data_IF_144413206336
#
_entry.id   IF_144413206336
#
_cell.length_a   1.000
_cell.length_b   1.000
_cell.length_c   1.000
_cell.angle_alpha   90.00
_cell.angle_beta   90.00
_cell.angle_gamma   90.00
#
_symmetry.space_group_name_H-M   'P 1'
#
loop_
_entity.id
_entity.type
_entity.pdbx_description
1 polymer ?
#
# COMPACT_ATOMS: atom_id res chain seq x y z
N UNK A 1 -43.63 -11.71 67.03
CA UNK A 1 -43.71 -10.96 65.36
C UNK A 1 -42.51 -9.77 65.30
N UNK A 2 -41.63 -10.62 64.50
CA UNK A 2 -40.45 -9.79 64.26
C UNK A 2 -40.66 -9.58 62.74
N UNK A 3 -40.99 -8.34 62.34
CA UNK A 3 -41.06 -7.99 60.64
C UNK A 3 -39.63 -8.11 59.74
N UNK A 4 -39.45 -9.11 59.13
CA UNK A 4 -38.38 -9.16 58.28
C UNK A 4 -38.57 -7.39 57.16
N UNK A 5 -37.19 -7.04 57.13
CA UNK A 5 -37.51 -5.54 56.63
C UNK A 5 -36.30 -6.03 54.87
N UNK A 6 -37.36 -6.13 54.13
CA UNK A 6 -36.27 -6.54 52.98
C UNK A 6 -35.26 -4.95 52.59
N UNK A 7 -34.40 -5.34 52.53
CA UNK A 7 -33.47 -4.71 51.60
C UNK A 7 -33.17 -4.74 50.54
N UNK A 8 -33.29 -3.63 49.49
CA UNK A 8 -33.15 -3.61 48.25
C UNK A 8 -31.82 -3.38 47.93
N UNK A 9 -30.89 -3.73 47.18
CA UNK A 9 -29.67 -3.37 46.71
C UNK A 9 -29.80 -2.85 44.87
N UNK A 10 -29.00 -1.74 44.87
CA UNK A 10 -28.87 -1.65 43.31
C UNK A 10 -27.72 -1.63 43.16
N UNK A 11 -27.46 -2.98 42.54
CA UNK A 11 -26.02 -3.34 41.71
C UNK A 11 -26.01 -2.86 40.39
N UNK A 12 -24.26 -2.38 40.48
CA UNK A 12 -24.16 -1.71 39.24
C UNK A 12 -22.78 -2.48 38.55
N UNK A 13 -23.11 -2.74 37.30
CA UNK A 13 -21.83 -3.65 36.57
C UNK A 13 -20.96 -2.20 36.54
N UNK A 14 -19.53 -2.86 36.80
CA UNK A 14 -17.93 -2.23 36.61
C UNK A 14 -17.60 -2.57 35.69
N UNK A 15 -17.52 -1.97 34.55
CA UNK A 15 -16.73 -1.92 33.46
C UNK A 15 -14.85 -2.44 33.59
N UNK A 16 -14.68 -1.69 34.63
CA UNK A 16 -13.13 -1.39 35.04
C UNK A 16 -12.46 -2.28 36.04
N UNK A 17 -13.79 -2.69 36.74
CA UNK A 17 -12.89 -3.85 37.89
C UNK A 17 -13.63 -5.20 37.96
N UNK A 18 -13.98 -5.50 36.30
CA UNK A 18 -15.09 -6.67 36.10
C UNK A 18 -15.83 -7.26 37.39
N UNK A 19 -16.83 -6.58 38.29
CA UNK A 19 -17.38 -6.96 39.23
C UNK A 19 -18.75 -6.22 39.56
N UNK A 20 -19.69 -6.79 39.97
CA UNK A 20 -20.84 -5.91 40.08
C UNK A 20 -21.00 -5.25 41.82
N UNK A 21 -20.69 -3.51 41.98
CA UNK A 21 -20.34 -2.86 42.66
C UNK A 21 -22.15 -1.98 43.42
N UNK A 22 -22.44 -2.42 44.47
CA UNK A 22 -23.78 -1.70 45.13
C UNK A 22 -23.67 -0.33 45.16
N UNK A 23 -24.62 0.59 44.20
CA UNK A 23 -24.54 1.80 43.84
C UNK A 23 -25.42 2.69 44.98
N UNK A 24 -26.54 1.99 45.76
CA UNK A 24 -26.60 3.07 46.81
C UNK A 24 -27.79 2.19 47.59
N UNK A 25 -27.70 2.88 48.69
CA UNK A 25 -29.04 2.13 49.83
C UNK A 25 -30.47 2.61 49.77
N UNK A 26 -31.44 3.00 49.87
CA UNK A 26 -32.54 3.69 49.95
C UNK A 26 -33.06 3.45 51.17
N UNK A 27 -33.03 4.19 52.36
CA UNK A 27 -33.22 4.06 53.78
C UNK A 27 -34.78 5.50 53.61
N UNK A 28 -35.72 4.47 53.63
CA UNK A 28 -36.82 5.35 54.46
C UNK A 28 -36.93 5.33 55.51
N UNK A 29 -37.36 6.35 56.13
CA UNK A 29 -37.43 6.80 57.58
C UNK A 29 -37.04 7.05 59.13
N UNK A 30 -36.24 7.78 59.23
CA UNK A 30 -36.37 8.39 60.91
C UNK A 30 -35.38 7.63 61.96
N UNK A 31 -33.69 8.34 61.81
CA UNK A 31 -33.28 7.68 63.18
C UNK A 31 -31.87 8.30 63.33
N UNK A 32 -31.49 9.86 63.94
CA UNK A 32 -30.75 9.97 64.62
C UNK A 32 -29.32 9.78 64.37
N UNK A 33 -28.22 10.12 63.56
CA UNK A 33 -27.08 9.85 63.42
C UNK A 33 -26.14 10.14 65.08
N UNK A 34 -25.05 9.16 65.28
CA UNK A 34 -24.39 8.73 66.13
C UNK A 34 -23.23 7.69 65.08
N UNK A 35 -22.03 9.10 65.27
CA UNK A 35 -20.54 8.55 65.06
C UNK A 35 -19.73 7.69 65.11
N UNK A 36 -19.97 6.22 64.33
CA UNK A 36 -18.55 5.42 64.97
C UNK A 36 -18.16 5.04 63.34
N UNK A 37 -16.53 6.31 63.28
CA UNK A 37 -15.93 5.76 62.02
C UNK A 37 -15.32 4.22 62.75
N UNK A 38 -15.36 3.19 62.22
CA UNK A 38 -15.00 2.05 62.13
C UNK A 38 -14.15 2.10 60.83
N UNK A 39 -12.83 2.22 60.85
CA UNK A 39 -11.93 2.25 60.61
C UNK A 39 -12.07 0.05 59.75
N UNK A 40 -12.56 0.34 58.82
CA UNK A 40 -12.12 -1.43 58.01
C UNK A 40 -10.82 -0.82 57.47
N UNK A 41 -9.38 -0.93 58.19
CA UNK A 41 -8.17 -1.67 57.11
C UNK A 41 -8.17 -2.42 56.08
N UNK A 42 -8.94 -2.45 55.03
CA UNK A 42 -9.30 -3.37 54.31
C UNK A 42 -7.65 -2.86 53.34
N UNK A 43 -6.82 -3.96 54.33
CA UNK A 43 -5.30 -4.19 53.81
C UNK A 43 -5.63 -4.85 52.22
N UNK A 44 -5.60 -4.02 51.17
CA UNK A 44 -5.71 -4.69 50.04
C UNK A 44 -4.06 -5.19 49.49
N UNK A 45 -3.94 -6.78 49.87
CA UNK A 45 -2.71 -6.82 49.71
C UNK A 45 -2.76 -6.75 47.04
N UNK A 46 -2.90 -5.97 47.55
CA UNK A 46 -2.19 -5.76 45.44
C UNK A 46 -1.15 -6.62 45.41
N UNK A 47 -1.20 -7.41 45.22
CA UNK A 47 0.05 -8.48 45.00
C UNK A 47 0.77 -7.95 43.53
N UNK A 48 1.31 -6.94 43.94
CA UNK A 48 2.04 -6.81 43.17
C UNK A 48 2.56 -7.95 41.61
N UNK A 49 2.41 -7.89 40.48
CA UNK A 49 2.91 -9.00 39.87
C UNK A 49 3.96 -9.26 40.26
N UNK A 50 4.67 -10.30 40.61
CA UNK A 50 6.22 -10.66 40.79
C UNK A 50 6.69 -11.15 39.50
N UNK A 51 7.50 -10.02 39.11
CA UNK A 51 8.15 -9.70 37.62
C UNK A 51 8.55 -11.20 38.06
N UNK A 52 8.35 -12.17 36.95
CA UNK A 52 8.47 -13.16 36.61
C UNK A 52 10.28 -13.03 36.44
N UNK A 53 11.29 -13.88 36.90
CA UNK A 53 12.97 -13.59 36.94
C UNK A 53 12.79 -13.90 35.26
N UNK A 54 13.89 -13.15 34.59
CA UNK A 54 14.03 -13.27 33.29
C UNK A 54 14.68 -14.44 32.72
N UNK A 55 14.23 -15.46 32.28
CA UNK A 55 15.06 -16.86 31.77
C UNK A 55 16.12 -16.25 30.67
N UNK A 56 17.33 -16.33 30.91
CA UNK A 56 18.59 -15.89 30.00
C UNK A 56 18.66 -17.51 29.49
N UNK A 57 18.83 -17.18 27.73
CA UNK A 57 20.00 -18.49 27.42
C UNK A 57 20.93 -18.01 26.96
N UNK A 58 21.67 -18.60 27.61
CA UNK A 58 23.73 -18.03 27.94
C UNK A 58 24.31 -18.35 26.23
N UNK A 59 25.28 -17.49 26.11
CA UNK A 59 26.13 -18.51 24.86
C UNK A 59 26.29 -19.62 24.75
N UNK A 60 26.26 -20.52 23.96
CA UNK A 60 26.35 -22.07 23.81
C UNK A 60 25.39 -22.37 23.88
N UNK A 61 24.64 -22.02 24.70
CA UNK A 61 23.20 -22.84 25.31
C UNK A 61 22.01 -22.57 24.29
N UNK A 62 21.61 -23.96 24.32
CA UNK A 62 20.31 -24.02 23.10
C UNK A 62 19.38 -24.76 24.20
N UNK A 63 17.85 -23.73 24.16
CA UNK A 63 16.88 -24.52 24.60
C UNK A 63 15.50 -24.69 23.34
N UNK A 64 15.39 -25.31 23.40
CA UNK A 64 13.80 -26.05 22.54
C UNK A 64 12.20 -26.04 23.64
N UNK A 65 11.78 -25.04 22.57
CA UNK A 65 10.30 -24.89 22.95
C UNK A 65 10.41 -23.88 24.26
N UNK A 66 9.07 -24.22 24.59
CA UNK A 66 7.82 -23.48 26.05
C UNK A 66 7.23 -22.26 25.36
N UNK A 67 6.38 -21.72 26.47
CA UNK A 67 5.46 -20.49 26.13
C UNK A 67 5.91 -19.28 27.24
N UNK A 68 5.95 -18.15 26.46
CA UNK A 68 6.39 -16.47 27.49
C UNK A 68 4.97 -16.13 27.39
N UNK A 69 4.19 -15.60 28.74
CA UNK A 69 2.98 -15.34 28.84
C UNK A 69 3.36 -14.20 30.25
N UNK A 70 2.21 -13.70 30.49
CA UNK A 70 1.81 -12.83 31.54
C UNK A 70 3.41 -12.01 32.08
N UNK A 71 3.97 -11.48 30.88
CA UNK A 71 5.04 -10.52 30.90
C UNK A 71 6.44 -11.59 31.34
N UNK A 72 6.70 -12.18 31.26
CA UNK A 72 7.56 -13.02 30.80
C UNK A 72 8.89 -12.84 29.98
N UNK A 73 9.76 -12.82 30.73
CA UNK A 73 11.13 -12.23 29.60
C UNK A 73 12.03 -13.72 28.82
N UNK A 74 12.49 -13.78 27.70
CA UNK A 74 13.61 -14.49 27.69
C UNK A 74 13.99 -13.62 27.08
N UNK A 75 15.70 -13.56 27.58
CA UNK A 75 16.74 -12.89 26.50
C UNK A 75 17.74 -13.92 26.21
N UNK A 76 18.00 -14.01 25.09
CA UNK A 76 18.89 -15.16 24.09
C UNK A 76 20.15 -14.87 23.96
N UNK A 77 20.82 -15.08 24.46
CA UNK A 77 22.49 -14.86 24.15
C UNK A 77 23.01 -16.50 23.16
N UNK A 78 22.28 -17.66 23.16
CA UNK A 78 22.74 -18.86 23.20
C UNK A 78 21.40 -19.16 21.64
N UNK A 79 20.91 -19.87 21.93
CA UNK A 79 20.10 -20.74 20.75
C UNK A 79 18.51 -21.25 21.25
N UNK A 80 17.29 -20.51 20.86
CA UNK A 80 16.15 -20.76 21.72
C UNK A 80 15.00 -21.46 20.17
N UNK A 81 14.90 -22.47 19.88
CA UNK A 81 14.07 -22.78 19.02
C UNK A 81 12.75 -23.19 19.31
N UNK A 82 11.45 -22.76 18.64
CA UNK A 82 10.25 -23.38 18.79
C UNK A 82 9.55 -22.92 19.97
N UNK A 83 10.21 -21.33 19.95
CA UNK A 83 9.22 -20.80 21.38
C UNK A 83 7.94 -20.30 20.96
N UNK A 84 6.78 -19.82 21.85
CA UNK A 84 5.29 -19.74 21.63
C UNK A 84 5.83 -18.31 22.42
N UNK A 85 5.24 -17.16 21.98
CA UNK A 85 5.56 -15.67 22.72
C UNK A 85 4.27 -15.54 22.53
N UNK A 86 3.40 -14.88 23.70
CA UNK A 86 1.77 -14.60 24.01
C UNK A 86 1.86 -13.14 25.06
N UNK A 87 3.54 -12.68 25.16
CA UNK A 87 3.47 -11.51 26.10
C UNK A 87 4.81 -10.46 25.51
N UNK A 88 4.36 -8.96 26.03
CA UNK A 88 4.97 -7.97 25.80
C UNK A 88 4.56 -6.93 24.57
N UNK A 89 3.20 -7.01 24.35
CA UNK A 89 3.27 -6.43 23.18
C UNK A 89 1.85 -5.07 23.32
N UNK A 90 2.17 -4.88 24.52
CA UNK A 90 0.95 -3.98 25.81
C UNK A 90 1.11 -2.76 24.81
N UNK A 91 1.81 -2.02 24.51
CA UNK A 91 1.76 -0.47 23.59
C UNK A 91 2.54 -0.77 22.31
N UNK A 92 2.15 -1.80 21.64
CA UNK A 92 2.87 -1.85 20.03
C UNK A 92 4.03 -2.27 20.02
N UNK A 93 4.72 -2.94 18.69
CA UNK A 93 5.78 -3.29 19.11
C UNK A 93 7.09 -2.26 18.68
N UNK A 94 6.87 -1.29 18.36
CA UNK A 94 7.69 -0.02 18.02
C UNK A 94 7.95 0.53 19.49
N UNK A 95 7.28 -0.02 20.35
CA UNK A 95 7.18 0.90 21.69
C UNK A 95 8.64 -0.04 22.96
N UNK A 96 9.62 1.26 23.34
CA UNK A 96 10.52 0.63 24.54
C UNK A 96 9.58 0.38 25.84
N UNK A 97 8.21 0.65 26.30
CA UNK A 97 7.92 0.58 27.51
C UNK A 97 7.26 -0.84 28.11
N UNK A 98 7.40 -1.59 26.70
CA UNK A 98 6.91 -2.87 26.78
C UNK A 98 7.80 -4.17 28.29
N UNK A 99 6.92 -5.00 28.48
CA UNK A 99 7.51 -5.75 29.24
C UNK A 99 6.94 -6.85 29.35
N UNK A 100 8.20 -7.74 29.22
CA UNK A 100 7.98 -9.24 28.75
C UNK A 100 8.42 -9.47 26.93
N UNK A 101 8.20 -10.82 26.31
CA UNK A 101 8.36 -11.57 25.47
C UNK A 101 9.80 -11.58 25.27
N UNK A 102 10.04 -12.04 23.92
CA UNK A 102 11.34 -12.49 23.48
C UNK A 102 12.67 -11.76 23.00
N UNK A 103 13.66 -11.81 23.69
CA UNK A 103 15.04 -10.47 22.98
C UNK A 103 15.92 -11.63 22.72
N UNK A 104 16.26 -11.41 21.42
CA UNK A 104 17.39 -11.99 20.52
C UNK A 104 18.35 -10.86 20.75
N UNK A 105 19.73 -11.18 21.71
CA UNK A 105 20.80 -10.23 21.64
C UNK A 105 21.84 -10.53 20.78
N UNK A 106 22.47 -10.03 20.80
CA UNK A 106 23.76 -10.16 20.07
C UNK A 106 24.71 -11.53 20.09
N UNK A 107 24.44 -11.73 18.53
CA UNK A 107 25.09 -13.33 18.60
C UNK A 107 23.89 -14.80 19.34
N UNK A 108 22.58 -13.83 19.41
CA UNK A 108 21.74 -14.65 19.91
C UNK A 108 20.87 -15.39 18.45
N UNK A 109 19.92 -16.59 18.65
CA UNK A 109 19.34 -16.77 17.39
C UNK A 109 18.38 -17.54 18.09
N UNK A 110 17.27 -17.43 17.31
CA UNK A 110 15.89 -18.21 17.28
C UNK A 110 15.39 -18.70 16.36
N UNK A 111 14.81 -19.55 16.29
CA UNK A 111 14.34 -20.02 15.00
C UNK A 111 13.00 -20.85 15.57
N UNK A 112 11.82 -20.97 14.43
CA UNK A 112 10.58 -21.49 14.60
C UNK A 112 9.69 -20.65 15.60
N UNK A 113 10.24 -19.63 15.94
CA UNK A 113 9.41 -19.11 17.10
C UNK A 113 7.67 -18.37 16.09
N UNK A 114 6.54 -18.44 17.35
CA UNK A 114 5.46 -18.70 17.19
C UNK A 114 5.09 -17.56 17.81
N UNK A 115 4.81 -16.08 17.38
CA UNK A 115 4.08 -15.06 18.30
C UNK A 115 2.63 -14.89 17.91
N UNK A 116 1.96 -14.84 18.73
CA UNK A 116 0.51 -14.91 19.03
C UNK A 116 0.45 -13.41 19.86
N UNK A 117 -1.38 -13.12 19.60
CA UNK A 117 -1.48 -12.07 19.65
C UNK A 117 -1.23 -11.81 21.32
N UNK A 118 -0.54 -10.22 21.29
CA UNK A 118 -0.10 -9.71 22.67
C UNK A 118 1.43 -10.39 23.06
N UNK A 119 2.07 -11.05 21.37
CA UNK A 119 3.65 -11.49 21.73
C UNK A 119 4.18 -10.11 21.24
N UNK A 120 5.72 -10.06 21.63
CA UNK A 120 6.29 -9.40 21.21
C UNK A 120 7.90 -9.96 20.92
N UNK A 121 8.25 -10.43 19.57
CA UNK A 121 9.83 -11.03 19.65
C UNK A 121 10.85 -9.83 19.38
N UNK A 122 11.61 -9.20 20.30
CA UNK A 122 12.72 -8.10 19.95
C UNK A 122 13.88 -8.96 19.44
N UNK A 123 14.34 -8.51 18.16
CA UNK A 123 15.35 -8.87 17.76
C UNK A 123 16.93 -7.66 17.73
N UNK A 124 17.39 -7.26 18.86
CA UNK A 124 18.17 -6.48 18.96
C UNK A 124 19.68 -6.55 18.14
N UNK A 125 20.27 -5.47 17.63
CA UNK A 125 21.39 -5.58 16.84
C UNK A 125 22.38 -6.82 17.28
N UNK A 126 22.82 -7.47 15.89
CA UNK A 126 23.66 -8.52 15.87
C UNK A 126 22.95 -9.85 16.62
N UNK A 127 21.36 -9.55 16.88
CA UNK A 127 20.83 -11.03 16.70
C UNK A 127 20.45 -11.50 15.35
N UNK A 128 20.13 -12.87 15.40
CA UNK A 128 19.29 -13.69 14.40
C UNK A 128 18.15 -14.25 14.98
N UNK A 129 17.17 -14.39 13.78
CA UNK A 129 16.06 -14.95 14.08
C UNK A 129 15.76 -16.24 12.28
N UNK A 130 15.29 -17.13 12.48
CA UNK A 130 14.58 -17.98 10.95
C UNK A 130 13.22 -18.37 11.70
N UNK A 131 12.33 -18.55 10.24
CA UNK A 131 10.92 -19.06 10.38
C UNK A 131 10.36 -18.72 11.62
N UNK A 132 10.24 -17.68 11.61
CA UNK A 132 9.26 -16.81 12.72
C UNK A 132 7.93 -16.47 11.63
N UNK A 133 6.91 -17.30 13.05
CA UNK A 133 5.41 -17.04 12.64
C UNK A 133 4.70 -15.95 13.57
N UNK A 134 4.52 -15.14 12.85
CA UNK A 134 3.69 -13.78 13.59
C UNK A 134 2.30 -13.56 13.41
N UNK A 135 1.64 -14.12 14.35
CA UNK A 135 -0.37 -14.31 13.94
C UNK A 135 -0.86 -12.95 14.65
N UNK A 136 -1.98 -12.51 14.33
CA UNK A 136 -3.07 -11.70 14.14
C UNK A 136 -2.84 -10.88 15.80
N UNK A 137 -2.25 -9.89 15.85
CA UNK A 137 -1.89 -9.33 16.88
C UNK A 137 -0.71 -9.47 17.74
N UNK A 138 0.24 -10.46 17.27
CA UNK A 138 1.17 -10.23 17.56
C UNK A 138 2.52 -9.44 16.86
N UNK A 139 3.65 -9.17 17.54
CA UNK A 139 4.56 -8.28 16.61
C UNK A 139 6.30 -8.41 16.64
N UNK A 140 6.82 -8.10 15.71
CA UNK A 140 8.31 -8.26 15.53
C UNK A 140 8.46 -7.01 15.72
N UNK A 141 9.73 -6.60 16.54
CA UNK A 141 10.49 -5.38 16.81
C UNK A 141 12.15 -5.70 16.01
N UNK A 142 12.52 -5.33 14.25
CA UNK A 142 13.80 -6.07 14.10
C UNK A 142 14.46 -4.97 13.77
N UNK A 143 16.29 -5.36 14.45
CA UNK A 143 17.28 -4.07 14.14
C UNK A 143 18.65 -5.32 14.05
N UNK A 144 18.12 -6.58 14.43
CA UNK A 144 18.94 -7.34 13.59
C UNK A 144 18.48 -8.35 12.14
N UNK A 145 18.68 -9.35 12.53
CA UNK A 145 17.67 -9.88 10.57
C UNK A 145 16.90 -10.73 11.14
N UNK A 146 16.47 -10.92 10.29
CA UNK A 146 15.02 -12.22 9.98
C UNK A 146 15.40 -12.52 8.82
N UNK A 147 14.86 -13.78 8.99
CA UNK A 147 14.94 -14.65 7.99
C UNK A 147 13.74 -15.99 7.34
N UNK A 148 12.64 -15.35 5.94
CA UNK A 148 11.68 -15.90 6.28
C UNK A 148 10.64 -15.74 7.38
N UNK A 149 10.05 -14.59 7.54
CA UNK A 149 9.51 -14.43 8.80
C UNK A 149 7.72 -14.62 8.22
N UNK A 150 7.10 -15.00 8.98
CA UNK A 150 5.58 -14.99 7.91
C UNK A 150 4.43 -14.06 8.39
N UNK A 151 3.88 -13.41 8.53
CA UNK A 151 3.14 -12.40 8.94
C UNK A 151 1.79 -13.50 8.16
N UNK A 152 0.84 -13.45 9.35
CA UNK A 152 -0.51 -14.14 9.49
C UNK A 152 -0.93 -13.41 10.22
N UNK A 153 -1.27 -11.92 9.71
CA UNK A 153 -2.11 -10.91 10.78
C UNK A 153 -1.40 -10.11 11.52
N UNK A 154 0.08 -10.33 11.54
CA UNK A 154 0.64 -10.00 12.41
C UNK A 154 1.51 -8.90 12.01
N UNK A 155 2.67 -8.58 12.81
CA UNK A 155 3.13 -6.80 12.37
C UNK A 155 5.07 -7.08 12.61
N UNK A 156 5.60 -6.72 11.62
CA UNK A 156 7.34 -6.95 11.05
C UNK A 156 7.77 -5.47 11.24
N UNK A 157 8.31 -4.72 12.33
CA UNK A 157 8.65 -3.45 12.34
C UNK A 157 10.12 -3.79 12.18
N UNK A 158 10.79 -3.45 10.84
CA UNK A 158 12.00 -3.39 10.49
C UNK A 158 12.94 -1.61 10.68
N UNK A 159 13.54 -1.57 11.86
CA UNK A 159 14.32 0.00 12.33
C UNK A 159 15.22 -0.05 11.58
N UNK A 160 16.37 0.93 11.75
CA UNK A 160 17.47 1.21 11.17
C UNK A 160 18.60 0.05 11.58
N UNK A 161 19.02 -0.37 10.43
CA UNK A 161 20.34 -1.58 10.41
C UNK A 161 19.93 -2.93 10.59
N UNK A 162 18.16 -2.75 10.38
CA UNK A 162 17.84 -4.22 10.15
C UNK A 162 17.46 -4.82 9.32
N UNK A 163 17.37 -6.09 8.54
CA UNK A 163 16.88 -6.66 7.49
C UNK A 163 16.56 -8.04 7.43
N UNK A 164 15.61 -7.60 6.96
CA UNK A 164 14.18 -8.88 6.69
C UNK A 164 14.45 -9.54 5.64
N UNK A 165 14.49 -10.63 5.60
CA UNK A 165 14.77 -11.54 3.95
C UNK A 165 14.03 -12.21 3.71
N UNK A 166 13.13 -12.78 2.55
CA UNK A 166 11.83 -13.65 2.12
C UNK A 166 10.67 -13.27 3.22
N UNK A 167 10.49 -12.09 3.79
CA UNK A 167 9.40 -12.07 4.09
C UNK A 167 7.83 -12.34 3.70
N UNK A 168 6.94 -13.40 3.88
CA UNK A 168 5.82 -14.06 3.43
C UNK A 168 4.45 -12.65 4.23
N UNK A 169 3.71 -11.62 3.72
CA UNK A 169 2.66 -11.13 3.75
C UNK A 169 1.81 -11.94 3.62
N UNK A 170 0.65 -12.86 4.87
CA UNK A 170 -0.62 -13.01 4.24
C UNK A 170 -1.50 -12.17 5.06
N UNK A 171 -3.19 -12.52 5.14
CA UNK A 171 -4.17 -11.87 4.77
C UNK A 171 -3.28 -10.98 6.36
N UNK A 172 -4.43 -9.31 6.23
CA UNK A 172 -3.69 -8.47 7.34
C UNK A 172 -2.34 -8.22 7.53
N UNK A 173 -1.86 -9.13 7.42
CA UNK A 173 -0.14 -8.75 7.80
C UNK A 173 0.18 -7.45 7.42
N UNK A 174 1.34 -6.41 8.07
CA UNK A 174 2.34 -5.86 7.94
C UNK A 174 3.07 -5.93 7.99
N UNK A 175 4.13 -5.43 7.24
CA UNK A 175 5.70 -4.78 7.09
C UNK A 175 6.23 -3.46 7.05
N UNK A 176 6.55 -2.60 8.35
CA UNK A 176 7.26 -1.54 7.93
C UNK A 176 8.71 -1.32 8.16
N UNK A 177 9.09 -0.71 7.09
CA UNK A 177 10.50 -0.76 7.02
C UNK A 177 10.93 0.41 6.74
N UNK A 178 11.81 1.19 8.30
CA UNK A 178 11.88 1.96 8.69
C UNK A 178 13.05 2.65 7.65
N UNK A 179 13.19 4.35 8.08
CA UNK A 179 14.73 4.86 7.20
C UNK A 179 15.91 3.95 8.02
N UNK A 180 16.96 3.41 6.79
CA UNK A 180 17.74 2.76 7.28
C UNK A 180 17.77 1.23 7.54
N UNK A 181 16.54 0.90 7.17
CA UNK A 181 16.41 -0.35 7.16
C UNK A 181 16.18 -0.88 5.82
N UNK A 182 16.31 -2.53 5.51
CA UNK A 182 15.91 -3.24 4.35
C UNK A 182 15.25 -4.24 4.40
N UNK A 183 13.94 -4.53 3.34
CA UNK A 183 13.46 -5.67 3.08
C UNK A 183 14.40 -6.38 1.87
N UNK A 184 14.21 -7.87 1.95
CA UNK A 184 14.69 -8.26 0.41
C UNK A 184 13.70 -9.33 0.48
N UNK A 185 13.48 -9.94 -1.00
CA UNK A 185 12.68 -10.72 -1.04
C UNK A 185 11.09 -11.03 -0.80
N UNK A 186 10.32 -10.39 -0.20
CA UNK A 186 9.19 -10.13 0.50
C UNK A 186 8.22 -10.40 -0.66
N UNK A 187 7.26 -10.86 -0.44
CA UNK A 187 6.18 -11.74 -0.76
C UNK A 187 4.88 -11.02 -0.62
N UNK A 188 4.09 -10.42 -1.06
CA UNK A 188 3.03 -9.38 -0.41
C UNK A 188 1.72 -10.12 -1.23
N UNK A 189 0.63 -10.35 -0.37
CA UNK A 189 -0.44 -11.35 -0.18
C UNK A 189 -1.58 -10.63 -0.04
N UNK A 190 -1.56 -9.34 1.08
CA UNK A 190 -2.69 -8.80 1.23
C UNK A 190 -2.09 -7.04 0.94
N UNK A 191 -3.56 -6.36 1.41
CA UNK A 191 -3.69 -5.07 1.64
C UNK A 191 -3.92 -4.02 0.57
N UNK A 192 -4.32 -4.55 -0.97
CA UNK A 192 -5.01 -3.71 -1.68
C UNK A 192 -6.39 -4.22 -1.92
N UNK A 193 -7.05 -4.72 -0.93
CA UNK A 193 -8.73 -5.57 -1.14
C UNK A 193 -9.39 -4.36 -0.75
N UNK A 194 -9.11 -3.23 -1.11
CA UNK A 194 -10.30 -2.39 -1.05
C UNK A 194 -9.85 -0.61 -2.04
N UNK A 195 -9.30 -2.05 -3.37
CA UNK A 195 -8.34 -0.92 -4.45
C UNK A 195 -7.69 0.05 -4.47
N UNK A 196 -7.03 0.74 -5.35
CA UNK A 196 -6.22 1.59 -5.68
C UNK A 196 -6.27 2.67 -4.91
N UNK A 197 -7.49 3.16 -4.45
CA UNK A 197 -7.30 4.80 -3.79
C UNK A 197 -7.81 3.90 -2.35
N UNK A 198 -8.27 3.05 -1.76
CA UNK A 198 -8.44 3.06 -0.30
C UNK A 198 -7.41 3.99 0.45
N UNK A 199 -7.84 4.00 1.51
CA UNK A 199 -6.91 4.43 2.53
C UNK A 199 -7.19 3.57 3.22
N UNK A 200 -5.59 2.58 2.99
CA UNK A 200 -5.13 1.53 3.84
C UNK A 200 -4.64 1.54 4.83
N UNK A 201 -5.31 0.98 6.12
CA UNK A 201 -4.75 0.76 6.87
C UNK A 201 -3.64 -0.14 7.11
N UNK A 202 -2.58 -0.41 8.77
CA UNK A 202 -1.96 -0.98 8.34
C UNK A 202 -1.65 -2.03 7.79
N UNK A 203 -1.63 -2.58 7.09
CA UNK A 203 -1.27 -4.02 5.93
C UNK A 203 -0.85 -4.02 5.07
N UNK A 204 -0.28 -5.41 4.01
CA UNK A 204 0.65 -4.96 3.37
C UNK A 204 2.36 -4.47 3.64
N UNK A 205 2.84 -3.98 2.63
CA UNK A 205 4.06 -3.40 2.73
C UNK A 205 4.04 -1.72 2.95
N UNK A 206 4.66 -1.24 3.65
CA UNK A 206 5.31 0.06 3.80
C UNK A 206 6.61 -0.01 3.93
N UNK A 207 7.22 1.37 2.89
CA UNK A 207 8.26 1.42 2.55
C UNK A 207 8.85 2.47 3.37
N UNK A 208 9.35 2.95 4.10
CA UNK A 208 9.89 4.40 4.31
C UNK A 208 12.04 4.04 4.43
N UNK A 209 12.14 3.04 4.08
CA UNK A 209 13.53 2.26 4.03
C UNK A 209 13.57 1.73 2.25
N UNK A 210 14.46 1.06 2.56
CA UNK A 210 14.57 0.30 1.05
C UNK A 210 14.29 -1.15 1.08
N UNK A 211 13.49 -1.28 -0.27
CA UNK A 211 12.37 -3.01 -0.47
C UNK A 211 13.49 -3.17 -1.61
N UNK A 212 14.08 -4.45 -1.91
CA UNK A 212 14.30 -5.03 -2.95
C UNK A 212 14.03 -6.38 -3.62
N UNK A 213 13.78 -6.84 -4.45
CA UNK A 213 12.85 -7.77 -5.14
C UNK A 213 11.87 -8.05 -4.41
N UNK A 214 10.72 -7.10 -4.35
CA UNK A 214 9.33 -7.53 -3.77
C UNK A 214 8.68 -7.90 -5.05
N UNK A 215 7.65 -9.04 -4.29
CA UNK A 215 6.78 -10.03 -5.63
C UNK A 215 5.61 -9.79 -4.61
N UNK A 216 4.30 -8.53 -5.67
CA UNK A 216 3.27 -8.49 -4.98
C UNK A 216 2.41 -8.84 -5.66
N UNK A 217 1.52 -10.10 -5.07
CA UNK A 217 0.95 -10.62 -5.45
C UNK A 217 -0.31 -10.29 -5.93
N UNK A 218 -1.76 -10.93 -6.41
CA UNK A 218 -3.00 -10.33 -5.71
C UNK A 218 -3.65 -10.30 -4.63
N UNK A 219 -4.44 -8.61 -4.32
CA UNK A 219 -4.58 -8.01 -3.44
C UNK A 219 -3.50 -8.13 -2.59
N UNK A 220 -1.89 -7.87 -3.20
CA UNK A 220 -0.91 -7.38 -2.45
C UNK A 220 -0.94 -5.98 -2.45
N UNK A 221 -0.12 -5.25 -1.54
CA UNK A 221 0.00 -3.58 -1.65
C UNK A 221 1.43 -3.43 -1.27
N UNK A 222 2.28 -2.41 -1.72
CA UNK A 222 3.35 -1.96 -1.43
C UNK A 222 2.75 -0.51 -1.35
N UNK A 223 3.40 0.31 -0.19
CA UNK A 223 3.26 2.04 -0.43
C UNK A 223 5.28 2.04 -0.64
N UNK A 224 5.35 2.51 -1.12
CA UNK A 224 6.90 3.48 -1.10
C UNK A 224 6.38 4.63 -0.87
N UNK A 225 6.46 5.05 0.31
CA UNK A 225 6.82 6.39 1.39
C UNK A 225 7.82 7.36 0.46
N UNK A 226 7.41 8.89 0.80
CA UNK A 226 8.09 9.73 0.22
C UNK A 226 9.96 9.43 0.48
N UNK A 227 10.35 8.99 1.29
CA UNK A 227 11.41 8.99 1.74
C UNK A 227 12.29 7.17 1.03
N UNK A 228 11.22 6.26 1.09
CA UNK A 228 11.41 5.07 0.74
C UNK A 228 12.02 4.92 -0.43
N UNK A 229 12.22 3.66 -1.37
CA UNK A 229 13.06 3.15 -1.92
C UNK A 229 12.69 1.97 -2.40
N UNK A 230 12.23 1.46 -3.37
CA UNK A 230 11.78 -0.36 -4.19
C UNK A 230 12.77 -0.24 -5.14
N UNK A 231 13.14 -1.29 -5.29
CA UNK A 231 13.78 -1.60 -6.07
C UNK A 231 13.67 -3.26 -6.90
N UNK A 232 13.46 -3.64 -7.95
CA UNK A 232 13.16 -4.68 -8.42
C UNK A 232 11.62 -5.06 -8.17
N UNK A 233 10.94 -4.27 -8.51
CA UNK A 233 9.59 -4.54 -7.54
C UNK A 233 8.82 -5.43 -8.85
N UNK A 234 8.19 -6.49 -8.68
CA UNK A 234 7.10 -7.60 -9.61
C UNK A 234 5.96 -7.41 -9.24
N UNK A 235 5.18 -6.86 -9.93
CA UNK A 235 3.79 -7.02 -9.58
C UNK A 235 2.74 -7.62 -10.49
N UNK A 236 1.30 -8.55 -9.70
CA UNK A 236 1.00 -9.49 -10.86
C UNK A 236 -0.64 -8.80 -10.58
N UNK A 237 -1.19 -9.63 -11.77
CA UNK A 237 -2.58 -9.43 -11.47
C UNK A 237 -3.38 -9.25 -10.24
N UNK A 238 -4.19 -7.95 -9.95
CA UNK A 238 -4.75 -7.20 -9.03
C UNK A 238 -3.83 -7.24 -7.98
N UNK A 239 -2.59 -6.70 -7.95
CA UNK A 239 -1.74 -6.42 -6.79
C UNK A 239 -1.46 -4.99 -7.22
N UNK A 240 -0.97 -4.39 -6.12
CA UNK A 240 -1.01 -2.46 -6.38
C UNK A 240 0.24 -2.00 -5.87
N UNK A 241 1.08 -1.16 -6.47
CA UNK A 241 1.98 -0.31 -5.91
C UNK A 241 1.85 0.71 -5.68
N UNK A 242 2.00 1.96 -4.76
CA UNK A 242 1.67 3.03 -4.68
C UNK A 242 2.95 3.84 -4.48
N UNK A 243 3.61 4.85 -5.22
CA UNK A 243 4.91 5.47 -5.06
C UNK A 243 4.84 6.58 -4.79
N UNK A 244 5.23 6.57 -3.38
CA UNK A 244 5.33 8.82 -3.04
C UNK A 244 6.91 8.86 -3.13
N UNK A 245 7.96 8.10 -2.80
CA UNK A 245 9.13 7.95 -3.19
C UNK A 245 10.00 7.45 -4.37
N UNK A 246 10.53 6.90 -4.46
CA UNK A 246 11.37 6.41 -5.71
C UNK A 246 11.04 4.44 -5.80
N UNK A 247 10.24 4.27 -6.98
CA UNK A 247 10.53 2.95 -7.65
C UNK A 247 11.40 2.87 -9.06
N UNK A 248 12.59 1.94 -8.68
CA UNK A 248 13.40 1.46 -9.68
C UNK A 248 13.15 0.29 -10.15
N UNK A 249 13.02 0.02 -11.67
CA UNK A 249 12.89 -1.51 -12.11
C UNK A 249 11.72 -2.08 -11.77
N UNK A 250 10.50 -1.73 -11.78
CA UNK A 250 9.24 -2.07 -11.28
C UNK A 250 8.42 -2.92 -12.60
N UNK A 251 8.37 -4.06 -12.47
CA UNK A 251 7.69 -4.87 -13.81
C UNK A 251 5.84 -5.48 -13.73
N UNK A 252 5.35 -4.64 -14.10
CA UNK A 252 3.43 -5.26 -13.97
C UNK A 252 3.18 -5.76 -15.06
N UNK A 253 3.18 -7.00 -14.62
CA UNK A 253 2.64 -8.51 -14.95
C UNK A 253 0.87 -8.31 -14.84
N UNK A 254 0.36 -7.61 -15.37
CA UNK A 254 -1.20 -7.36 -15.02
C UNK A 254 -1.59 -6.30 -13.78
N UNK A 255 -0.44 -5.98 -12.86
CA UNK A 255 -0.84 -5.01 -11.99
C UNK A 255 -0.21 -3.70 -12.25
N UNK A 256 -0.75 -3.11 -10.78
CA UNK A 256 -0.99 -1.59 -11.14
C UNK A 256 0.36 -0.70 -10.27
N UNK A 257 0.94 0.34 -11.17
CA UNK A 257 1.21 1.52 -10.44
C UNK A 257 0.81 2.91 -10.27
N UNK A 258 0.79 3.26 -8.98
CA UNK A 258 0.22 4.44 -9.17
C UNK A 258 1.76 5.69 -8.25
N UNK A 259 2.16 6.16 -9.34
CA UNK A 259 2.82 7.10 -9.71
C UNK A 259 2.43 8.70 -8.67
N UNK A 260 2.62 8.94 -7.43
CA UNK A 260 1.75 10.31 -6.81
C UNK A 260 2.33 11.25 -6.72
N UNK A 261 2.52 12.24 -6.65
CA UNK A 261 2.54 13.87 -6.48
C UNK A 261 3.76 13.72 -5.87
N UNK A 262 5.12 13.72 -6.00
CA UNK A 262 6.51 13.85 -5.71
C UNK A 262 7.16 12.46 -6.10
N UNK A 263 6.14 11.50 -6.16
CA UNK A 263 6.89 10.13 -6.37
C UNK A 263 7.87 10.09 -8.15
N UNK A 264 8.72 9.32 -7.74
CA UNK A 264 9.32 8.50 -9.22
C UNK A 264 8.96 7.28 -9.24
N UNK A 265 9.10 6.88 -10.79
CA UNK A 265 8.96 5.44 -11.08
C UNK A 265 10.03 5.39 -12.34
N UNK A 266 11.16 5.39 -12.24
CA UNK A 266 11.90 4.91 -13.32
C UNK A 266 12.50 3.37 -13.73
N UNK A 267 12.36 2.97 -15.20
CA UNK A 267 12.70 1.44 -15.18
C UNK A 267 11.16 0.74 -15.34
N UNK A 268 10.01 1.44 -15.20
CA UNK A 268 9.04 0.94 -15.84
C UNK A 268 8.93 0.00 -16.69
N UNK A 269 8.50 -1.11 -16.62
CA UNK A 269 8.26 -2.05 -17.57
C UNK A 269 6.59 -2.62 -17.43
N UNK A 270 6.10 -2.27 -18.69
CA UNK A 270 4.14 -2.30 -18.43
C UNK A 270 4.07 -4.03 -19.61
N UNK A 271 3.69 -4.38 -18.97
CA UNK A 271 3.07 -5.81 -19.92
C UNK A 271 1.96 -6.05 -19.77
N UNK A 272 1.10 -7.11 -20.62
CA UNK A 272 -0.04 -7.09 -21.01
C UNK A 272 -0.94 -6.86 -19.62
N UNK A 273 -1.32 -6.27 -19.47
CA UNK A 273 -2.91 -5.93 -18.42
C UNK A 273 -2.23 -4.89 -17.70
N UNK A 274 -1.04 -4.90 -17.29
CA UNK A 274 -0.31 -4.21 -16.63
C UNK A 274 -0.54 -2.47 -16.61
N UNK A 275 -0.32 -1.88 -15.74
CA UNK A 275 -1.11 -0.24 -16.06
C UNK A 275 -0.45 0.51 -15.24
N UNK A 276 0.37 1.40 -15.41
CA UNK A 276 1.22 2.27 -14.86
C UNK A 276 0.02 3.73 -14.94
N UNK A 277 -0.18 4.63 -13.20
CA UNK A 277 -0.93 5.87 -13.66
C UNK A 277 0.38 6.75 -13.11
N UNK A 278 0.67 7.45 -13.70
CA UNK A 278 1.38 8.77 -12.98
C UNK A 278 0.05 9.65 -13.29
N UNK A 279 0.23 9.96 -11.66
CA UNK A 279 -0.76 11.01 -11.43
C UNK A 279 -0.16 12.52 -11.42
N UNK A 280 -1.13 13.43 -10.63
CA UNK A 280 -0.36 15.08 -10.95
C UNK A 280 1.02 15.46 -9.77
N UNK A 281 2.12 15.97 -10.23
CA UNK A 281 2.89 15.64 -9.72
C UNK A 281 3.68 14.55 -9.55
N UNK A 282 3.63 13.80 -10.40
CA UNK A 282 4.39 12.30 -10.14
C UNK A 282 5.16 12.16 -11.82
N UNK A 283 6.37 11.82 -11.23
CA UNK A 283 7.62 11.42 -12.55
C UNK A 283 7.33 10.15 -12.77
N UNK A 284 7.31 9.96 -14.09
CA UNK A 284 7.81 8.59 -14.69
C UNK A 284 9.08 8.59 -15.56
N UNK A 285 10.23 8.14 -16.07
CA UNK A 285 11.27 7.69 -16.58
C UNK A 285 11.18 6.40 -16.90
N UNK A 286 12.02 6.40 -18.46
CA UNK A 286 12.26 5.03 -19.26
C UNK A 286 11.61 4.23 -19.19
N UNK A 287 10.14 4.47 -18.73
CA UNK A 287 9.01 3.75 -19.28
C UNK A 287 8.98 2.95 -20.35
N UNK A 288 8.75 1.46 -20.14
CA UNK A 288 8.69 0.66 -21.76
C UNK A 288 7.11 0.59 -21.61
N UNK A 289 6.13 0.60 -22.60
CA UNK A 289 4.95 -0.67 -22.63
C UNK A 289 5.06 -1.24 -23.78
N UNK A 290 4.92 -2.44 -23.27
CA UNK A 290 4.80 -3.62 -24.09
C UNK A 290 3.06 -3.84 -25.05
N UNK A 291 2.96 -4.58 -25.59
CA UNK A 291 1.73 -5.24 -25.97
C UNK A 291 0.81 -5.63 -24.94
N UNK A 292 -1.00 -4.46 -25.00
CA UNK A 292 -2.17 -4.67 -23.83
C UNK A 292 -1.84 -4.03 -22.74
N UNK A 293 0.29 -3.37 -22.22
CA UNK A 293 0.13 -2.89 -21.32
C UNK A 293 -0.64 -1.42 -21.50
N UNK A 294 -0.56 -1.00 -20.24
CA UNK A 294 -0.97 0.54 -20.58
C UNK A 294 -0.23 1.31 -19.53
N UNK A 295 0.07 2.49 -20.28
CA UNK A 295 0.58 4.09 -19.85
C UNK A 295 -0.95 4.96 -19.40
N UNK A 296 -0.87 5.24 -18.30
CA UNK A 296 -1.63 6.64 -18.18
C UNK A 296 -1.12 7.83 -17.33
N UNK A 297 -0.93 8.92 -18.02
CA UNK A 297 -0.84 10.11 -17.77
C UNK A 297 -1.83 10.93 -17.65
N UNK A 298 -2.10 11.12 -16.20
CA UNK A 298 -3.12 12.69 -16.04
C UNK A 298 -2.72 14.06 -16.20
N UNK A 299 -3.41 14.59 -15.94
CA UNK A 299 -3.11 16.16 -16.27
C UNK A 299 -2.23 17.18 -14.85
N UNK A 300 -0.81 17.39 -15.62
CA UNK A 300 -0.24 17.63 -14.30
C UNK A 300 1.05 16.15 -14.43
N UNK A 301 0.48 15.17 -14.47
CA UNK A 301 1.96 14.44 -14.44
C UNK A 301 3.00 14.59 -15.54
N UNK A 302 4.27 13.73 -15.75
CA UNK A 302 5.46 13.63 -16.24
C UNK A 302 5.82 12.27 -16.44
N UNK A 303 5.68 12.08 -17.81
CA UNK A 303 6.29 10.59 -17.91
C UNK A 303 7.83 11.22 -19.50
N UNK A 304 8.81 10.68 -19.16
CA UNK A 304 9.68 11.29 -19.95
C UNK A 304 10.35 9.94 -20.50
N UNK A 305 11.14 9.69 -21.88
CA UNK A 305 11.74 8.88 -22.24
C UNK A 305 10.84 7.10 -22.41
N UNK A 306 9.73 7.46 -22.88
CA UNK A 306 8.44 6.46 -23.12
C UNK A 306 8.88 5.96 -24.42
N UNK A 307 8.93 4.55 -24.29
CA UNK A 307 8.74 3.27 -25.58
C UNK A 307 7.33 2.66 -25.63
N UNK A 308 6.59 3.23 -26.44
CA UNK A 308 5.65 2.12 -26.60
C UNK A 308 5.80 1.58 -27.75
N UNK A 309 5.88 0.35 -27.40
CA UNK A 309 6.15 -0.95 -28.65
C UNK A 309 4.44 -1.22 -29.22
N UNK A 310 4.04 -1.52 -30.48
CA UNK A 310 3.75 -1.57 -30.97
C UNK A 310 2.39 -2.25 -30.09
N UNK A 311 0.71 -2.02 -30.28
CA UNK A 311 -0.21 -2.30 -29.11
C UNK A 311 0.05 -1.87 -27.77
N UNK A 312 0.93 -1.29 -27.44
CA UNK A 312 1.45 -0.50 -26.29
C UNK A 312 -0.09 0.51 -26.58
N UNK A 313 -0.88 0.79 -25.19
CA UNK A 313 -1.78 1.94 -24.86
C UNK A 313 -1.39 3.36 -23.70
N UNK A 314 -1.25 4.14 -24.64
CA UNK A 314 -1.06 5.65 -24.32
C UNK A 314 -2.25 6.24 -23.96
N UNK A 315 -2.66 6.49 -22.56
CA UNK A 315 -3.73 7.68 -21.94
C UNK A 315 -3.63 8.51 -21.52
N UNK A 316 -3.56 9.74 -22.02
CA UNK A 316 -3.28 11.11 -21.87
C UNK A 316 -4.21 12.06 -21.94
N UNK A 317 -3.37 13.29 -21.81
CA UNK A 317 -4.26 14.75 -22.31
C UNK A 317 -2.83 15.66 -22.88
N UNK A 318 -3.48 16.43 -23.69
CA UNK A 318 -2.84 17.66 -23.72
C UNK A 318 -2.52 18.19 -22.47
N UNK A 319 -2.77 18.60 -21.57
CA UNK A 319 -2.97 18.97 -19.75
C UNK A 319 -1.25 18.08 -19.16
N UNK A 320 -1.17 17.10 -19.62
CA UNK A 320 -0.15 16.50 -19.43
C UNK A 320 0.85 16.43 -19.77
N UNK A 321 2.44 16.17 -19.25
CA UNK A 321 3.76 16.04 -20.53
C UNK A 321 4.10 14.52 -20.74
N UNK A 322 4.40 14.12 -21.85
CA UNK A 322 4.46 12.64 -21.73
C UNK A 322 5.29 12.52 -23.58
N UNK A 323 7.09 12.30 -23.13
CA UNK A 323 7.82 12.25 -24.17
C UNK A 323 8.58 10.82 -24.66
N UNK A 324 8.56 10.42 -25.55
CA UNK A 324 9.14 9.20 -26.42
C UNK A 324 9.33 8.92 -27.28
N UNK A 325 9.06 7.55 -27.66
CA UNK A 325 9.10 6.97 -29.13
C UNK A 325 7.87 5.76 -29.42
N UNK A 326 7.15 5.65 -30.52
CA UNK A 326 6.58 4.63 -31.06
C UNK A 326 6.47 3.95 -32.22
N UNK A 327 5.87 3.19 -32.68
CA UNK A 327 6.52 2.48 -34.17
C UNK A 327 6.38 3.75 -34.93
N UNK A 328 6.15 4.67 -35.11
CA UNK A 328 6.13 5.87 -36.32
C UNK A 328 7.62 6.92 -35.97
N UNK A 329 8.41 6.42 -34.59
CA UNK A 329 9.28 7.45 -34.62
C UNK A 329 9.06 7.86 -32.94
N UNK A 330 9.85 9.51 -32.77
CA UNK A 330 9.75 9.94 -31.69
C UNK A 330 8.22 10.62 -31.69
N UNK A 331 7.46 10.73 -30.58
CA UNK A 331 6.29 11.74 -30.06
C UNK A 331 6.47 12.26 -28.77
N UNK A 332 5.69 13.70 -28.88
CA UNK A 332 5.50 14.45 -27.81
C UNK A 332 4.04 15.29 -27.54
N UNK A 333 3.79 15.59 -26.23
CA UNK A 333 2.74 15.96 -25.63
C UNK A 333 3.54 17.04 -24.23
N UNK A 334 3.55 17.97 -24.72
CA UNK A 334 3.85 19.39 -23.66
C UNK A 334 3.18 20.41 -23.86
N UNK A 335 3.49 21.08 -23.05
CA UNK A 335 2.74 22.56 -23.72
C UNK A 335 1.71 22.90 -24.22
N UNK A 336 0.69 21.93 -23.85
CA UNK A 336 -0.61 21.82 -24.89
C UNK A 336 -0.30 21.51 -26.23
N UNK A 337 0.61 21.02 -26.67
CA UNK A 337 0.54 20.28 -28.21
C UNK A 337 0.89 18.94 -27.68
N UNK A 338 0.20 18.43 -28.45
CA UNK A 338 0.65 16.61 -28.92
C UNK A 338 1.28 16.78 -30.58
N UNK A 339 2.41 15.97 -30.60
CA UNK A 339 3.27 15.56 -32.08
C UNK A 339 3.39 13.81 -32.08
N UNK A 340 2.60 13.60 -32.97
CA UNK A 340 2.85 12.28 -33.52
C UNK A 340 2.80 11.04 -32.91
N UNK A 341 1.16 11.38 -31.98
CA UNK A 341 1.09 10.22 -30.82
C UNK A 341 0.27 9.18 -31.98
N UNK A 342 0.48 8.06 -31.07
CA UNK A 342 -0.16 6.65 -31.44
C UNK A 342 -0.98 6.27 -30.76
N UNK A 343 -2.28 6.00 -31.22
CA UNK A 343 -3.25 5.40 -29.95
C UNK A 343 -4.25 4.11 -30.90
N UNK A 344 -3.86 2.93 -29.82
CA UNK A 344 -4.15 1.98 -30.17
C UNK A 344 -4.21 0.83 -28.77
N UNK A 345 -4.72 -0.41 -29.35
CA UNK A 345 -5.09 -0.90 -28.12
C UNK A 345 -5.94 -0.49 -26.29
N UNK A 346 -6.77 0.74 -26.50
CA UNK A 346 -7.18 1.49 -25.64
C UNK A 346 -6.20 2.67 -25.49
N UNK A 347 -5.51 2.93 -26.20
CA UNK A 347 -4.82 4.40 -25.92
C UNK A 347 -5.87 5.23 -26.58
N UNK A 348 -5.22 6.78 -25.53
CA UNK A 348 -6.55 7.41 -25.49
C UNK A 348 -6.02 8.97 -25.54
N UNK A 349 -5.83 9.64 -26.54
CA UNK A 349 -5.60 11.67 -26.22
C UNK A 349 -6.64 12.31 -26.19
N UNK A 350 -6.88 12.91 -24.87
CA UNK A 350 -8.09 14.01 -24.90
C UNK A 350 -7.09 15.55 -25.17
N UNK A 351 -7.55 16.16 -26.34
CA UNK A 351 -7.31 17.39 -26.44
C UNK A 351 -8.09 18.63 -26.10
N UNK A 352 -7.50 19.19 -25.02
CA UNK A 352 -8.36 19.89 -24.45
C UNK A 352 -8.50 21.42 -25.60
N UNK A 353 -9.55 22.63 -24.76
CA UNK A 353 -10.00 23.54 -25.29
C UNK A 353 -8.23 24.55 -25.33
N UNK A 354 -7.94 25.42 -26.48
CA UNK A 354 -6.85 25.81 -26.59
C UNK A 354 -5.73 25.55 -26.98
N UNK A 355 -5.73 23.67 -27.12
CA UNK A 355 -4.68 23.27 -26.75
C UNK A 355 -4.69 22.97 -28.44
N UNK A 356 -3.97 21.92 -28.95
CA UNK A 356 -3.53 21.53 -30.13
C UNK A 356 -2.70 19.85 -30.26
N UNK A 357 -2.99 19.07 -31.00
CA UNK A 357 -2.49 17.96 -31.52
C UNK A 357 -2.04 17.42 -33.18
N UNK A 358 -1.07 17.22 -33.69
CA UNK A 358 -0.91 17.13 -34.88
C UNK A 358 -0.28 15.82 -35.07
N UNK A 359 -0.77 15.64 -35.95
CA UNK A 359 0.14 13.48 -37.19
C UNK A 359 -0.63 12.79 -36.03
N UNK A 360 -1.42 13.51 -34.80
CA UNK A 360 -2.23 11.87 -34.56
C UNK A 360 -2.64 10.56 -35.28
N UNK A 361 -1.93 9.44 -35.21
CA UNK A 361 -2.26 7.93 -35.30
C UNK A 361 -3.20 7.27 -34.32
N UNK A 362 -4.98 7.21 -35.09
CA UNK A 362 -5.95 6.75 -34.45
C UNK A 362 -6.03 5.07 -34.76
N UNK A 363 -5.66 4.13 -34.50
CA UNK A 363 -5.43 2.71 -34.97
C UNK A 363 -6.63 2.19 -33.96
N UNK A 364 -6.47 0.43 -34.31
CA UNK A 364 -7.71 -0.32 -33.51
C UNK A 364 -7.75 -0.15 -32.30
N UNK A 365 -9.16 0.09 -31.36
CA UNK A 365 -8.88 0.52 -30.12
C UNK A 365 -8.63 1.69 -29.85
N UNK A 366 -7.84 2.85 -30.35
CA UNK A 366 -7.73 4.18 -30.21
C UNK A 366 -8.51 5.23 -30.15
N UNK A 367 -8.59 6.05 -28.54
CA UNK A 367 -9.88 7.21 -29.61
C UNK A 367 -8.83 8.42 -29.18
N UNK A 368 -8.96 9.12 -30.28
CA UNK A 368 -8.52 10.64 -30.62
C UNK A 368 -10.08 11.42 -29.79
N UNK A 369 -10.34 12.19 -28.80
CA UNK A 369 -10.96 13.18 -28.00
C UNK A 369 -10.58 14.39 -28.17
N UNK A 370 -11.50 15.60 -28.88
CA UNK A 370 -11.18 16.79 -28.94
C UNK A 370 -12.11 17.66 -28.17
N UNK A 371 -11.78 18.41 -27.34
CA UNK A 371 -13.03 19.06 -26.90
C UNK A 371 -12.98 20.55 -27.62
N UNK A 372 -14.14 21.04 -27.34
CA UNK A 372 -15.06 22.57 -28.39
C UNK A 372 -13.37 23.40 -27.83
N UNK A 373 -12.80 24.05 -28.98
CA UNK A 373 -12.32 24.71 -28.92
C UNK A 373 -10.70 24.36 -29.15
N UNK A 374 -10.22 22.91 -28.89
CA UNK A 374 -9.57 22.30 -29.26
C UNK A 374 -9.17 21.89 -30.96
N UNK A 375 -8.21 21.59 -31.04
CA UNK A 375 -7.48 21.80 -32.77
C UNK A 375 -6.55 20.18 -32.99
N UNK A 376 -7.37 19.07 -33.48
CA UNK A 376 -6.25 18.33 -34.37
C UNK A 376 -6.19 17.87 -36.12
N UNK A 377 -4.98 18.56 -36.22
CA UNK A 377 -4.22 18.36 -37.66
C UNK A 377 -3.62 16.95 -37.71
N UNK A 378 -3.49 16.84 -39.73
CA UNK A 378 -2.82 15.64 -39.66
C UNK A 378 -3.54 14.72 -39.36
N UNK A 379 -4.72 14.22 -38.67
CA UNK A 379 -5.47 13.28 -38.37
C UNK A 379 -5.25 11.80 -39.53
N UNK A 380 -4.65 10.89 -38.99
CA UNK A 380 -5.23 9.59 -39.52
C UNK A 380 -6.03 8.66 -38.83
N UNK A 381 -7.10 8.47 -39.00
CA UNK A 381 -7.87 7.54 -38.73
C UNK A 381 -7.99 6.25 -39.57
N UNK A 382 -7.33 4.83 -39.22
CA UNK A 382 -7.29 3.48 -39.48
C UNK A 382 -8.66 2.73 -38.91
N UNK A 383 -9.44 1.45 -39.35
CA UNK A 383 -9.79 0.77 -39.34
C UNK A 383 -10.16 0.36 -37.57
N UNK A 384 -11.12 0.52 -37.00
CA UNK A 384 -11.04 0.08 -35.22
C UNK A 384 -10.63 1.78 -34.28
N UNK A 385 -10.34 2.67 -35.06
CA UNK A 385 -10.07 3.84 -34.31
C UNK A 385 -11.35 4.70 -34.14
N UNK A 386 -11.46 5.54 -33.44
CA UNK A 386 -12.85 6.43 -32.61
C UNK A 386 -12.32 8.03 -32.60
N UNK A 387 -13.20 8.42 -33.23
CA UNK A 387 -13.27 10.13 -33.07
C UNK A 387 -14.22 10.97 -32.12
N UNK A 388 -13.87 11.36 -30.98
CA UNK A 388 -15.19 12.07 -30.31
C UNK A 388 -14.41 13.60 -30.52
N UNK A 389 -15.75 14.34 -30.83
CA UNK A 389 -15.61 15.83 -31.34
C UNK A 389 -16.92 16.22 -31.15
N UNK A 390 -17.12 17.49 -31.14
CA UNK A 390 -18.18 18.37 -31.23
C UNK A 390 -18.42 19.85 -32.37
N UNK A 391 -19.04 20.13 -32.58
CA UNK A 391 -19.19 21.10 -33.89
C UNK A 391 -17.94 22.02 -33.44
N UNK A 392 -17.89 22.81 -32.22
CA UNK A 392 -16.84 23.76 -31.68
C UNK A 392 -15.45 23.63 -31.89
N UNK A 393 -15.54 22.14 -32.38
CA UNK A 393 -13.85 21.44 -32.38
C UNK A 393 -13.22 21.33 -33.59
N UNK A 394 -11.94 21.80 -33.30
CA UNK A 394 -11.31 22.11 -35.03
C UNK A 394 -10.64 20.47 -35.31
N UNK A 395 -10.89 19.55 -36.64
CA UNK A 395 -10.35 18.69 -36.68
C UNK A 395 -10.18 18.28 -38.47
N UNK A 396 -8.82 17.95 -39.00
CA UNK A 396 -8.75 17.59 -39.93
C UNK A 396 -7.78 16.63 -39.97
N UNK A 397 -8.22 15.49 -41.03
CA UNK A 397 -7.41 14.11 -41.38
C UNK A 397 -7.95 13.85 -42.77
N UNK A 398 -7.56 12.33 -42.73
CA UNK A 398 -7.76 11.52 -43.44
C UNK A 398 -8.32 10.06 -42.98
N UNK A 399 -9.77 9.57 -43.39
CA UNK A 399 -10.19 8.29 -42.48
C UNK A 399 -10.47 7.04 -44.06
N UNK A 400 -10.81 5.95 -44.11
CA UNK A 400 -11.11 5.01 -44.87
C UNK A 400 -11.65 5.78 -46.15
N UNK A 401 -12.83 6.57 -45.84
CA UNK A 401 -13.33 7.24 -47.53
C UNK A 401 -13.32 8.59 -47.55
N UNK A 402 -11.36 9.00 -47.11
CA UNK A 402 -11.08 9.65 -47.78
C UNK A 402 -10.60 10.93 -46.63
N UNK A 403 -10.65 12.46 -47.08
CA UNK A 403 -10.26 13.47 -46.41
C UNK A 403 -12.07 13.74 -45.48
N UNK A 404 -11.34 14.34 -44.37
CA UNK A 404 -12.51 14.61 -43.49
C UNK A 404 -11.98 15.53 -42.51
N UNK A 405 -12.85 16.32 -42.30
CA UNK A 405 -12.98 17.91 -41.41
C UNK A 405 -14.08 17.74 -40.68
N UNK A 406 -13.61 18.83 -39.23
CA UNK A 406 -14.37 19.71 -38.39
C UNK A 406 -13.87 21.24 -38.11
N UNK A 407 -14.49 21.89 -38.91
CA UNK A 407 -14.13 24.00 -39.10
C UNK A 407 -15.16 23.84 -37.34
N UNK A 408 -14.33 24.22 -36.41
CA UNK A 408 -15.02 24.80 -35.01
C UNK A 408 -15.19 26.19 -35.29
N UNK A 409 -14.99 27.08 -36.13
CA UNK A 409 -15.35 28.13 -36.19
C UNK A 409 -16.91 28.37 -36.87
N UNK A 410 -17.07 27.59 -37.87
CA UNK A 410 -18.22 27.25 -38.76
C UNK A 410 -19.60 26.68 -37.88
N UNK A 411 -19.17 25.35 -37.35
CA UNK A 411 -19.78 24.48 -36.97
C UNK A 411 -19.72 23.41 -38.19
N UNK A 412 -18.93 23.53 -39.00
CA UNK A 412 -19.03 22.81 -40.11
C UNK A 412 -18.33 21.58 -40.06
N UNK A 413 -18.97 20.18 -40.14
CA UNK A 413 -18.24 18.95 -40.36
C UNK A 413 -18.22 18.35 -41.83
N UNK A 414 -17.34 17.86 -42.26
CA UNK A 414 -17.52 17.12 -43.95
C UNK A 414 -16.45 16.10 -43.22
N UNK A 415 -17.16 14.74 -44.12
CA UNK A 415 -16.45 13.68 -44.36
C UNK A 415 -16.26 12.69 -43.48
N UNK A 416 -16.79 12.99 -42.31
CA UNK A 416 -16.91 12.19 -41.15
C UNK A 416 -17.26 10.72 -40.91
N UNK A 417 -16.43 9.59 -40.52
CA UNK A 417 -16.47 8.49 -40.44
C UNK A 417 -16.86 8.24 -38.93
N UNK A 418 -18.45 7.92 -38.38
CA UNK A 418 -18.21 7.49 -37.02
C UNK A 418 -18.02 5.89 -37.30
N UNK A 419 -17.40 5.48 -36.06
CA UNK A 419 -17.33 3.86 -36.09
C UNK A 419 -16.75 3.56 -34.46
N UNK A 420 -16.80 2.77 -34.09
CA UNK A 420 -15.86 2.18 -33.19
C UNK A 420 -16.26 2.88 -31.84
N UNK A 421 -17.41 3.45 -31.61
CA UNK A 421 -18.12 4.42 -30.59
C UNK A 421 -17.29 5.42 -30.54
N UNK A 422 -17.04 6.12 -31.88
CA UNK A 422 -16.81 7.57 -32.05
C UNK A 422 -18.46 8.20 -32.38
N UNK A 423 -18.00 9.24 -31.74
CA UNK A 423 -19.48 10.56 -31.26
C UNK A 423 -18.75 11.34 -31.81
N UNK A 424 -20.07 12.50 -32.46
CA UNK A 424 -20.07 13.53 -32.72
C UNK A 424 -21.06 14.25 -32.23
N UNK A 425 -21.13 15.22 -31.75
CA UNK A 425 -22.11 16.70 -30.81
C UNK A 425 -22.43 17.60 -31.72
N UNK A 426 -23.61 17.56 -32.31
CA UNK A 426 -23.62 18.95 -33.34
C UNK A 426 -23.84 20.27 -32.50
#
# INVERSE_FOLDING_TARGET
MKRHLNTSYRLVWNHITGTLVVASELARSRGKRAGVAVALSLAAVTSVPALAADKVVQAGETVNDGTLTNHDNQIVLGTANGMTISTGLEYGPDNEANTGGQWIQNGGIANNTTVTGGGLQRVNAGGSVSDTVISAGGGQSLQGQAVNTTLNGGEQWVHEGGIATGTVINEKGWQAIKSGAVATDTVVNTGAEGGPDAENGDTGQTVYGDAVRTTINKNGRQIVAAEGTANTTVVYAGGDQTVHGHALDTTLNGGYQYVHNGGTASGTVVNSDGWQIVKEGGLADFTIVNQKGKLQVNAGGIATNVTLKQGGALVTSTAATVTGSNRLGNFAVENGKADGVVLESGGRLDVLEGHSAWKTLVDDGGTLAVSAGGKATGVTMTSGGALIADSGATVEGTNASGKFSIDGISGQASGLLLENGGSFTV
#
